data_IF_629640957608
#
_entry.id   IF_629640957608
#
_cell.length_a   1.000
_cell.length_b   1.000
_cell.length_c   1.000
_cell.angle_alpha   90.00
_cell.angle_beta   90.00
_cell.angle_gamma   90.00
#
_symmetry.space_group_name_H-M   'P 1'
#
loop_
_entity.id
_entity.type
_entity.pdbx_description
1 polymer ?
#
# COMPACT_ATOMS: atom_id res chain seq x y z
N UNK A 1 15.34 2.72 -58.66
CA UNK A 1 14.93 1.88 -57.90
C UNK A 1 15.97 1.22 -56.96
N UNK A 2 15.23 2.21 -55.85
CA UNK A 2 16.14 2.01 -54.34
C UNK A 2 15.51 1.38 -53.64
N UNK A 3 16.02 0.02 -53.04
CA UNK A 3 15.56 -0.49 -51.73
C UNK A 3 16.29 -0.58 -50.20
N UNK A 4 15.55 0.92 -49.92
CA UNK A 4 16.37 1.10 -48.37
C UNK A 4 15.77 0.09 -47.55
N UNK A 5 16.77 -1.20 -46.80
CA UNK A 5 16.00 -1.93 -45.69
C UNK A 5 16.49 -0.91 -44.50
N UNK A 6 15.59 -0.10 -44.14
CA UNK A 6 15.03 0.04 -42.42
C UNK A 6 15.02 -0.49 -41.76
N UNK A 7 16.38 -0.72 -40.74
CA UNK A 7 16.46 -1.98 -39.50
C UNK A 7 15.46 -1.31 -39.15
N UNK A 8 14.79 -2.50 -38.79
CA UNK A 8 13.79 -2.29 -37.31
C UNK A 8 14.48 -2.62 -36.32
N UNK A 9 14.98 -1.60 -35.70
CA UNK A 9 15.59 -1.59 -33.86
C UNK A 9 14.54 -2.20 -33.18
N UNK A 10 14.46 -3.77 -32.38
CA UNK A 10 14.12 -3.61 -31.74
C UNK A 10 14.13 -3.03 -30.05
N UNK A 11 13.55 -2.36 -29.57
CA UNK A 11 13.83 -2.56 -28.65
C UNK A 11 13.58 -3.39 -27.60
N UNK A 12 15.31 -4.05 -27.53
CA UNK A 12 15.84 -5.04 -26.59
C UNK A 12 15.56 -5.03 -25.01
N UNK A 13 15.29 -5.41 -24.23
CA UNK A 13 15.38 -6.00 -22.86
C UNK A 13 16.69 -5.50 -22.73
N UNK A 14 16.90 -4.28 -21.74
CA UNK A 14 18.30 -3.73 -21.35
C UNK A 14 18.29 -4.95 -20.10
N UNK A 15 19.37 -5.96 -20.49
CA UNK A 15 19.35 -6.90 -18.95
C UNK A 15 19.62 -6.25 -18.03
N UNK A 16 18.72 -5.77 -16.92
CA UNK A 16 18.81 -5.36 -15.55
C UNK A 16 20.14 -6.20 -15.11
N UNK A 17 21.35 -5.32 -14.79
CA UNK A 17 22.13 -5.95 -13.80
C UNK A 17 21.92 -6.09 -12.44
N UNK A 18 22.56 -7.50 -11.91
CA UNK A 18 22.56 -7.68 -10.56
C UNK A 18 24.01 -7.95 -10.01
N UNK A 19 23.73 -7.24 -8.90
CA UNK A 19 24.80 -7.49 -7.44
C UNK A 19 24.66 -8.12 -6.15
N UNK A 20 24.96 -9.41 -6.86
CA UNK A 20 24.61 -10.63 -5.77
C UNK A 20 23.13 -11.02 -6.22
N UNK A 21 22.13 -10.69 -5.11
CA UNK A 21 21.24 -11.31 -5.44
C UNK A 21 20.16 -9.64 -5.45
N UNK A 22 20.11 -8.37 -5.48
CA UNK A 22 19.76 -7.62 -5.84
C UNK A 22 19.76 -7.19 -7.14
N UNK A 23 18.82 -6.46 -8.11
CA UNK A 23 19.16 -5.59 -9.17
C UNK A 23 19.33 -4.18 -8.81
N UNK A 24 20.17 -3.92 -10.02
CA UNK A 24 20.22 -2.24 -9.36
C UNK A 24 19.56 -1.29 -9.33
N UNK A 25 18.19 -1.65 -9.91
CA UNK A 25 17.05 -0.92 -9.76
C UNK A 25 16.74 -1.31 -8.14
N UNK A 26 16.33 -2.62 -7.62
CA UNK A 26 16.63 -2.67 -6.06
C UNK A 26 17.50 -1.44 -5.39
N UNK A 27 18.53 -1.62 -5.71
CA UNK A 27 19.52 -1.19 -4.83
C UNK A 27 19.04 0.52 -4.84
N UNK A 28 19.13 0.88 -5.64
CA UNK A 28 18.51 2.38 -6.42
C UNK A 28 17.18 3.08 -5.39
N UNK A 29 16.44 1.77 -5.49
CA UNK A 29 15.12 2.19 -4.72
C UNK A 29 15.55 2.06 -3.11
N UNK A 30 16.40 1.55 -2.70
CA UNK A 30 16.21 0.75 -1.19
C UNK A 30 17.02 2.81 -1.23
N UNK A 31 18.35 3.63 -1.87
CA UNK A 31 18.56 3.99 -1.16
C UNK A 31 17.46 5.52 -1.73
N UNK A 32 16.85 5.86 -2.42
CA UNK A 32 15.56 6.65 -2.46
C UNK A 32 14.21 6.41 -1.12
N UNK A 33 14.73 5.22 -1.20
CA UNK A 33 13.30 4.90 0.32
C UNK A 33 14.01 5.41 1.35
N UNK A 34 15.08 4.85 2.00
CA UNK A 34 15.92 5.44 2.79
C UNK A 34 16.32 7.37 3.06
N UNK A 35 16.54 7.70 1.49
CA UNK A 35 16.17 9.42 2.05
C UNK A 35 15.08 10.24 2.01
N UNK A 36 14.10 9.16 1.42
CA UNK A 36 12.62 9.95 1.59
C UNK A 36 12.36 9.48 3.19
N UNK A 37 12.60 8.26 3.78
CA UNK A 37 12.39 7.99 5.16
C UNK A 37 13.36 9.09 6.03
N UNK A 38 14.24 9.48 6.10
CA UNK A 38 15.25 10.49 6.60
C UNK A 38 14.56 11.35 6.95
N UNK A 39 13.73 12.46 5.30
CA UNK A 39 12.75 13.56 5.40
C UNK A 39 11.44 13.18 5.86
N UNK A 40 10.97 11.96 6.16
CA UNK A 40 9.50 11.44 6.42
C UNK A 40 9.56 11.69 8.24
N UNK A 41 10.56 11.23 8.78
CA UNK A 41 10.39 11.31 10.34
C UNK A 41 11.42 12.14 10.68
N UNK A 42 11.30 12.71 12.33
CA UNK A 42 11.56 13.73 13.12
C UNK A 42 12.92 12.89 14.04
N UNK A 43 13.98 13.15 13.31
CA UNK A 43 14.50 12.90 14.55
C UNK A 43 14.94 13.50 15.66
N UNK A 44 14.52 14.46 15.84
CA UNK A 44 15.17 15.52 16.98
C UNK A 44 13.95 14.34 18.15
N UNK A 45 12.62 13.55 17.96
CA UNK A 45 11.99 13.20 18.76
C UNK A 45 12.41 11.79 19.09
N UNK A 46 12.70 11.85 20.34
CA UNK A 46 13.18 9.92 20.35
C UNK A 46 12.25 8.99 20.31
N UNK A 47 12.20 8.09 19.64
CA UNK A 47 11.05 7.20 19.09
C UNK A 47 10.45 6.67 20.29
N UNK A 48 11.19 6.76 21.62
CA UNK A 48 10.84 6.03 22.89
C UNK A 48 10.06 6.37 23.69
N UNK A 49 10.12 7.74 23.69
CA UNK A 49 9.63 8.91 24.35
C UNK A 49 8.08 9.03 23.83
N UNK A 50 7.72 9.53 22.36
CA UNK A 50 6.94 9.28 21.20
C UNK A 50 7.35 9.09 20.30
N UNK A 51 6.88 7.82 20.15
CA UNK A 51 7.29 7.30 18.69
C UNK A 51 5.96 7.70 17.55
N UNK A 52 4.78 8.08 17.72
CA UNK A 52 4.16 8.64 16.64
C UNK A 52 4.73 10.11 16.21
N UNK A 53 5.35 11.11 17.12
CA UNK A 53 5.75 12.43 16.97
C UNK A 53 7.33 11.76 16.00
N UNK A 54 8.06 11.00 16.13
CA UNK A 54 9.63 10.22 15.49
C UNK A 54 8.93 10.43 14.25
N UNK A 55 7.71 9.69 14.10
CA UNK A 55 7.28 8.88 12.55
C UNK A 55 5.93 10.01 12.05
N UNK A 56 5.87 10.76 12.71
CA UNK A 56 4.59 11.37 12.57
C UNK A 56 4.56 13.04 11.75
N UNK A 57 5.40 14.10 12.83
CA UNK A 57 5.08 15.39 12.85
C UNK A 57 6.28 16.00 11.89
N UNK A 58 6.42 15.63 11.26
CA UNK A 58 6.87 16.36 9.95
C UNK A 58 5.62 16.44 8.59
N UNK A 59 4.41 15.38 9.19
CA UNK A 59 3.67 15.58 8.14
C UNK A 59 3.99 14.70 6.83
N UNK A 60 4.49 14.08 6.42
CA UNK A 60 4.98 13.53 4.86
C UNK A 60 4.91 12.14 5.38
N UNK A 61 3.90 11.37 5.64
CA UNK A 61 4.35 9.98 5.65
C UNK A 61 4.76 9.23 4.72
N UNK A 62 5.32 8.08 4.11
CA UNK A 62 5.65 7.87 2.81
C UNK A 62 4.48 6.61 2.20
N UNK A 63 3.38 6.45 3.61
CA UNK A 63 2.34 4.83 3.28
C UNK A 63 1.16 5.78 3.89
N UNK A 64 -0.46 6.00 3.61
CA UNK A 64 -1.69 6.29 4.29
C UNK A 64 -2.40 5.32 3.48
N UNK A 65 -3.13 4.73 4.82
CA UNK A 65 -4.03 3.62 4.43
C UNK A 65 -5.20 4.46 3.79
N UNK A 66 -5.40 5.55 4.00
CA UNK A 66 -6.75 6.18 2.77
C UNK A 66 -5.99 6.31 1.23
N UNK A 67 -5.28 5.12 0.67
CA UNK A 67 -4.98 5.09 -0.75
C UNK A 67 -3.79 5.99 -1.19
N UNK A 68 -2.66 5.21 -1.39
CA UNK A 68 -1.23 6.10 -1.92
C UNK A 68 -1.25 6.72 -2.92
N UNK A 69 -1.29 7.82 -2.52
CA UNK A 69 -1.24 9.21 -3.58
C UNK A 69 0.55 8.84 -4.01
N UNK A 70 0.65 8.39 -5.57
CA UNK A 70 1.79 8.15 -6.26
C UNK A 70 2.43 9.34 -6.17
N UNK A 71 3.89 9.68 -6.39
CA UNK A 71 5.17 10.89 -6.11
C UNK A 71 4.36 11.71 -7.57
N UNK A 72 4.94 13.05 -7.58
CA UNK A 72 4.22 13.75 -8.46
C UNK A 72 5.25 13.50 -9.69
N UNK A 73 6.35 12.93 -9.24
CA UNK A 73 7.32 12.09 -10.81
C UNK A 73 6.99 11.19 -11.00
N UNK A 74 5.56 10.28 -10.64
CA UNK A 74 5.09 9.45 -11.27
C UNK A 74 3.43 9.83 -11.42
N UNK A 75 3.36 10.51 -10.89
CA UNK A 75 1.70 11.28 -11.68
C UNK A 75 2.29 11.80 -12.77
N UNK A 76 3.25 12.34 -13.35
CA UNK A 76 4.09 12.96 -14.60
C UNK A 76 4.09 11.42 -15.64
N UNK A 77 5.04 11.07 -14.84
CA UNK A 77 4.77 9.51 -15.89
C UNK A 77 4.30 8.83 -16.52
N UNK A 78 3.10 8.46 -15.27
CA UNK A 78 1.77 7.75 -15.80
C UNK A 78 0.80 8.66 -16.85
N UNK A 79 0.75 9.95 -16.55
CA UNK A 79 -0.11 10.90 -17.41
C UNK A 79 0.51 10.47 -18.68
N UNK A 80 2.07 10.98 -18.99
CA UNK A 80 2.68 10.88 -19.90
C UNK A 80 2.59 9.65 -20.97
N UNK A 81 2.64 8.46 -20.21
CA UNK A 81 2.46 6.94 -20.72
C UNK A 81 1.01 6.50 -21.21
N UNK A 82 -0.27 7.61 -20.36
CA UNK A 82 -1.61 7.42 -20.62
C UNK A 82 -1.94 8.41 -22.18
N UNK A 83 -1.00 9.59 -22.23
CA UNK A 83 -1.27 10.86 -23.26
C UNK A 83 -0.61 9.42 -24.78
N UNK A 84 0.36 9.07 -24.49
CA UNK A 84 1.47 8.57 -25.74
C UNK A 84 0.91 7.27 -25.97
N UNK A 85 0.15 6.59 -25.25
CA UNK A 85 -0.83 5.24 -25.14
C UNK A 85 -1.96 4.79 -26.35
N UNK A 86 -1.19 4.45 -27.63
CA UNK A 86 -2.27 4.43 -29.29
C UNK A 86 -3.91 3.96 -29.27
N UNK A 87 -3.72 3.84 -28.20
CA UNK A 87 -5.34 2.94 -28.04
C UNK A 87 -6.20 4.33 -27.71
N UNK A 88 -6.66 5.29 -28.84
CA UNK A 88 -8.26 6.03 -28.56
C UNK A 88 -9.19 5.30 -27.99
N UNK A 89 -9.58 6.35 -26.84
CA UNK A 89 -10.93 6.78 -26.46
C UNK A 89 -11.03 7.62 -25.66
N UNK A 90 -12.52 7.77 -24.90
CA UNK A 90 -13.01 8.91 -25.08
C UNK A 90 -12.71 9.27 -23.69
N UNK A 91 -12.68 8.72 -22.57
CA UNK A 91 -12.81 8.42 -21.33
C UNK A 91 -11.03 9.30 -21.57
N UNK A 92 -9.85 9.24 -21.81
CA UNK A 92 -9.00 9.78 -22.13
C UNK A 92 -8.86 11.38 -22.71
N UNK A 93 -9.54 11.89 -23.66
CA UNK A 93 -10.16 12.99 -23.75
C UNK A 93 -10.58 13.49 -22.85
N UNK A 94 -11.48 13.17 -22.26
CA UNK A 94 -12.09 14.00 -20.94
C UNK A 94 -11.25 14.07 -19.48
N UNK A 95 -10.02 13.04 -19.68
CA UNK A 95 -9.06 13.21 -18.32
C UNK A 95 -8.15 14.87 -19.04
N UNK A 96 -8.23 14.79 -19.82
CA UNK A 96 -7.07 15.84 -20.48
C UNK A 96 -7.67 16.81 -20.80
N UNK A 97 -9.42 17.08 -21.14
CA UNK A 97 -9.95 18.12 -20.93
C UNK A 97 -10.06 18.65 -19.57
N UNK A 98 -10.39 17.61 -18.77
CA UNK A 98 -10.18 18.01 -17.34
C UNK A 98 -9.05 18.60 -17.19
N UNK A 99 -7.52 17.93 -17.03
CA UNK A 99 -6.28 18.99 -16.72
C UNK A 99 -6.17 20.03 -17.09
N UNK A 100 -6.40 20.51 -18.19
CA UNK A 100 -6.31 21.64 -19.13
C UNK A 100 -7.28 22.53 -17.92
N UNK A 101 -8.48 22.05 -17.86
CA UNK A 101 -9.41 23.16 -17.40
C UNK A 101 -9.36 23.15 -15.70
N UNK A 102 -8.46 22.72 -14.96
CA UNK A 102 -7.71 22.38 -13.76
C UNK A 102 -6.95 24.06 -13.92
N UNK A 103 -5.53 23.30 -15.12
CA UNK A 103 -4.37 24.01 -14.99
C UNK A 103 -4.68 25.61 -15.50
N UNK A 104 -5.88 26.17 -16.00
CA UNK A 104 -6.45 27.20 -15.60
C UNK A 104 -6.81 28.54 -14.19
N UNK A 105 -6.48 27.58 -13.50
CA UNK A 105 -7.70 27.74 -11.77
C UNK A 105 -6.37 27.43 -10.84
N UNK A 106 -5.37 26.18 -11.06
CA UNK A 106 -5.21 25.60 -9.99
C UNK A 106 -3.20 25.65 -10.25
N UNK A 107 -2.62 25.10 -9.34
CA UNK A 107 -1.05 25.16 -9.59
C UNK A 107 -1.11 23.50 -10.29
N UNK A 108 -0.22 23.59 -11.04
CA UNK A 108 0.65 21.97 -11.90
C UNK A 108 -0.05 20.76 -11.11
N UNK A 109 0.89 20.88 -10.01
CA UNK A 109 0.63 19.92 -9.27
C UNK A 109 -0.68 19.40 -8.22
N UNK A 110 -1.37 20.41 -8.16
CA UNK A 110 -2.77 20.21 -7.80
C UNK A 110 -3.39 19.53 -8.79
N UNK A 111 -3.36 19.78 -9.90
CA UNK A 111 -4.03 19.22 -11.17
C UNK A 111 -3.67 18.23 -11.64
N UNK A 112 -2.19 18.10 -11.65
CA UNK A 112 -2.01 16.39 -11.53
C UNK A 112 -2.47 15.32 -10.22
N UNK A 113 -2.84 15.65 -8.68
CA UNK A 113 -2.85 15.70 -8.06
C UNK A 113 -5.01 15.14 -8.28
N UNK A 114 -5.77 16.07 -8.84
CA UNK A 114 -7.14 15.83 -8.49
C UNK A 114 -6.96 15.14 -10.08
N UNK A 115 -6.42 15.52 -11.18
CA UNK A 115 -6.80 14.51 -12.17
C UNK A 115 -6.63 13.30 -11.98
N UNK A 116 -5.79 12.66 -11.34
CA UNK A 116 -5.15 11.47 -10.82
C UNK A 116 -6.17 10.64 -10.06
N UNK A 117 -7.06 11.59 -8.96
CA UNK A 117 -8.51 11.49 -8.02
C UNK A 117 -9.30 10.90 -8.70
N UNK A 118 -9.91 11.98 -9.84
CA UNK A 118 -10.84 11.42 -10.35
C UNK A 118 -11.16 10.45 -11.97
N UNK A 119 -10.24 10.32 -12.20
CA UNK A 119 -9.69 9.20 -13.31
C UNK A 119 -8.71 8.39 -13.02
N UNK A 120 -8.59 7.92 -11.28
CA UNK A 120 -7.52 6.84 -11.17
C UNK A 120 -7.83 5.07 -11.95
N UNK A 121 -9.17 4.94 -12.08
CA UNK A 121 -9.27 3.70 -13.21
C UNK A 121 -8.35 4.08 -14.52
N UNK A 122 -8.53 5.05 -15.35
CA UNK A 122 -7.24 5.43 -16.45
C UNK A 122 -5.81 4.91 -16.29
N UNK A 123 -5.65 5.14 -15.07
CA UNK A 123 -4.32 5.72 -14.54
C UNK A 123 -4.11 3.76 -14.39
N UNK A 124 -4.86 3.09 -13.42
CA UNK A 124 -5.29 1.40 -13.31
C UNK A 124 -4.80 0.73 -14.46
N UNK A 125 -5.35 1.60 -15.97
CA UNK A 125 -5.02 0.67 -16.96
C UNK A 125 -3.63 0.66 -17.72
N UNK A 126 -3.37 1.93 -17.56
CA UNK A 126 -1.79 2.06 -17.94
C UNK A 126 -0.86 1.13 -17.23
N UNK A 127 -1.34 1.27 -16.07
CA UNK A 127 -0.50 0.53 -14.81
C UNK A 127 -0.36 -0.79 -15.33
N UNK A 128 -1.58 -1.63 -15.12
CA UNK A 128 -1.71 -3.00 -15.73
C UNK A 128 -1.44 -3.62 -17.22
N UNK A 129 -1.50 -2.28 -18.17
CA UNK A 129 -1.08 -2.71 -19.32
C UNK A 129 0.80 -2.64 -19.71
N UNK A 130 0.76 -1.81 -18.45
CA UNK A 130 2.76 -1.87 -18.98
C UNK A 130 3.21 -2.59 -17.82
N UNK A 131 2.72 -2.85 -16.46
CA UNK A 131 3.42 -3.26 -15.21
C UNK A 131 3.37 -4.69 -15.64
N UNK A 132 3.03 -5.55 -17.00
CA UNK A 132 2.75 -6.74 -16.97
C UNK A 132 2.86 -7.45 -18.40
N UNK A 133 4.22 -7.60 -18.36
CA UNK A 133 5.29 -8.49 -18.54
C UNK A 133 5.19 -9.71 -17.41
N UNK A 134 4.15 -10.88 -17.67
CA UNK A 134 4.05 -11.57 -16.65
C UNK A 134 5.14 -12.02 -15.63
N UNK A 135 6.00 -11.93 -15.92
CA UNK A 135 7.75 -12.17 -15.72
C UNK A 135 8.09 -10.96 -14.25
N UNK A 136 7.67 -10.29 -14.06
CA UNK A 136 8.31 -8.60 -13.54
C UNK A 136 7.88 -9.97 -11.81
N UNK A 137 9.06 -9.41 -11.12
CA UNK A 137 9.55 -9.30 -10.09
C UNK A 137 8.62 -9.33 -8.99
N UNK A 138 8.20 -8.03 -9.19
CA UNK A 138 7.15 -7.48 -8.53
C UNK A 138 5.97 -8.52 -8.60
N UNK A 139 5.43 -8.57 -9.41
CA UNK A 139 3.89 -8.92 -9.71
C UNK A 139 3.96 -11.06 -9.10
N UNK A 140 4.91 -11.56 -9.05
CA UNK A 140 5.40 -12.47 -8.65
C UNK A 140 5.81 -12.43 -6.84
N UNK A 141 6.28 -11.80 -6.11
CA UNK A 141 6.35 -10.90 -4.81
C UNK A 141 4.75 -11.41 -4.28
N UNK A 142 4.24 -10.23 -4.98
CA UNK A 142 2.74 -9.74 -4.35
C UNK A 142 1.92 -11.04 -4.62
N UNK A 143 1.94 -11.96 -5.70
CA UNK A 143 1.13 -12.98 -5.65
C UNK A 143 1.50 -14.42 -5.23
N UNK A 144 2.56 -14.36 -4.65
CA UNK A 144 3.59 -15.15 -3.48
C UNK A 144 2.71 -14.85 -1.85
N UNK A 145 3.03 -13.37 -1.78
CA UNK A 145 2.67 -12.91 -0.38
C UNK A 145 0.91 -13.32 -0.33
N UNK A 146 0.46 -12.94 -1.91
CA UNK A 146 -1.73 -13.15 -1.64
C UNK A 146 -1.76 -14.99 -1.26
N UNK A 147 -1.11 -15.53 -2.31
CA UNK A 147 -1.03 -16.72 -2.24
C UNK A 147 -1.26 -17.31 -0.78
N UNK A 148 0.32 -17.31 0.10
CA UNK A 148 0.95 -17.68 1.25
C UNK A 148 -0.29 -17.42 2.49
N UNK A 149 -1.24 -15.82 1.82
CA UNK A 149 -1.97 -15.60 2.82
C UNK A 149 -3.34 -16.33 2.69
N UNK A 150 -3.48 -16.54 1.80
CA UNK A 150 -4.70 -17.82 1.33
C UNK A 150 -5.03 -18.92 1.36
N UNK A 151 -3.60 -19.34 1.51
CA UNK A 151 -3.23 -20.49 2.34
C UNK A 151 -3.66 -20.23 3.84
N UNK A 152 -2.95 -19.83 4.32
CA UNK A 152 -3.22 -19.59 5.82
C UNK A 152 -4.64 -19.01 6.15
N UNK A 153 -5.34 -18.18 5.33
CA UNK A 153 -6.68 -18.26 5.95
C UNK A 153 -7.39 -19.28 6.42
N UNK A 154 -7.43 -20.32 5.75
CA UNK A 154 -7.77 -21.89 5.45
C UNK A 154 -7.99 -22.31 7.26
N UNK A 155 -6.34 -22.18 7.46
CA UNK A 155 -6.76 -22.75 9.01
C UNK A 155 -6.54 -21.63 10.05
N UNK A 156 -6.74 -20.36 9.89
CA UNK A 156 -7.91 -19.43 10.33
C UNK A 156 -9.68 -19.54 10.45
N UNK A 157 -9.79 -20.04 9.46
CA UNK A 157 -11.38 -20.14 9.32
C UNK A 157 -11.30 -22.24 9.69
N UNK A 158 -11.14 -22.19 9.94
CA UNK A 158 -10.92 -24.18 10.42
C UNK A 158 -11.39 -24.74 9.15
N UNK A 159 -10.99 -24.76 8.38
CA UNK A 159 -11.08 -25.22 7.05
C UNK A 159 -12.85 -24.90 6.81
N UNK A 160 -13.17 -24.23 6.90
CA UNK A 160 -14.41 -24.11 6.47
C UNK A 160 -14.68 -23.15 5.22
N UNK A 161 -15.58 -23.18 4.25
CA UNK A 161 -15.91 -22.00 3.32
C UNK A 161 -16.21 -20.72 4.11
N UNK A 162 -15.43 -19.57 3.82
CA UNK A 162 -15.50 -18.35 3.93
C UNK A 162 -15.73 -17.29 3.07
N UNK A 163 -16.48 -16.73 2.63
CA UNK A 163 -16.95 -15.78 2.03
C UNK A 163 -15.63 -14.40 1.52
N UNK A 164 -14.50 -14.26 2.97
CA UNK A 164 -13.72 -13.57 2.32
C UNK A 164 -12.58 -14.23 1.88
N UNK A 165 -12.26 -15.39 1.85
CA UNK A 165 -11.41 -15.95 1.56
C UNK A 165 -12.11 -16.37 -0.22
N UNK A 166 -13.16 -16.99 -0.50
CA UNK A 166 -13.32 -16.99 -1.46
C UNK A 166 -13.09 -16.27 -2.76
N UNK A 167 -13.60 -14.25 -2.13
CA UNK A 167 -12.84 -13.29 -2.54
C UNK A 167 -11.68 -13.42 -2.71
N UNK A 168 -10.25 -13.54 -1.42
CA UNK A 168 -9.66 -13.62 -2.11
C UNK A 168 -8.81 -14.48 -3.02
N UNK A 169 -8.76 -15.32 -2.79
CA UNK A 169 -9.14 -16.69 -4.32
C UNK A 169 -9.01 -15.64 -5.53
N UNK A 170 -10.10 -15.71 -5.70
CA UNK A 170 -10.90 -14.59 -6.80
C UNK A 170 -9.63 -13.74 -7.14
N UNK A 171 -9.72 -12.75 -6.19
CA UNK A 171 -8.48 -11.30 -6.13
C UNK A 171 -7.05 -12.05 -6.86
N UNK A 172 -6.81 -13.28 -6.12
CA UNK A 172 -5.48 -13.57 -6.28
C UNK A 172 -5.38 -14.06 -7.93
N UNK A 173 -6.28 -14.91 -8.23
CA UNK A 173 -6.31 -15.89 -10.15
C UNK A 173 -6.45 -14.60 -10.99
N UNK A 174 -7.31 -13.21 -10.42
CA UNK A 174 -7.16 -12.02 -10.64
C UNK A 174 -5.79 -11.57 -11.44
N UNK A 175 -5.48 -11.27 -10.39
CA UNK A 175 -3.59 -10.63 -10.24
C UNK A 175 -2.51 -11.46 -11.10
N UNK A 176 -3.12 -12.45 -11.53
CA UNK A 176 -2.85 -13.35 -12.74
C UNK A 176 -2.55 -13.01 -13.96
N UNK A 177 -3.60 -12.51 -14.43
CA UNK A 177 -4.21 -11.76 -16.16
C UNK A 177 -4.31 -10.42 -15.72
N UNK A 178 -3.43 -9.23 -15.30
CA UNK A 178 -4.07 -8.31 -14.52
C UNK A 178 -4.68 -6.80 -16.08
N UNK A 179 -3.77 -7.86 -17.39
CA UNK A 179 -4.37 -6.83 -18.40
C UNK A 179 -5.81 -7.12 -18.69
N UNK A 180 -6.48 -8.04 -17.94
CA UNK A 180 -7.70 -8.44 -18.01
C UNK A 180 -9.05 -7.76 -17.32
N UNK A 181 -8.34 -6.67 -16.58
CA UNK A 181 -9.32 -5.94 -15.55
C UNK A 181 -9.18 -4.86 -15.54
N UNK A 182 -9.14 -4.02 -16.68
CA UNK A 182 -8.80 -2.78 -17.01
C UNK A 182 -9.22 -2.60 -18.45
N UNK A 183 -10.78 -2.94 -19.30
CA UNK A 183 -10.50 -2.61 -20.94
C UNK A 183 -10.91 -1.31 -20.90
N UNK A 184 -10.37 -0.60 -22.41
CA UNK A 184 -10.71 0.14 -22.62
C UNK A 184 -12.69 0.58 -23.00
N UNK A 185 -12.67 -0.27 -23.60
CA UNK A 185 -14.81 -0.07 -23.58
C UNK A 185 -15.28 -0.10 -22.63
N UNK A 186 -14.63 -0.83 -21.11
CA UNK A 186 -15.27 -0.93 -19.84
C UNK A 186 -15.28 0.56 -19.33
N UNK A 187 -13.75 1.58 -19.55
CA UNK A 187 -13.55 2.74 -18.99
C UNK A 187 -14.43 3.61 -19.83
N UNK A 188 -14.32 3.52 -21.13
CA UNK A 188 -15.84 4.36 -21.84
C UNK A 188 -16.83 4.62 -20.99
N UNK A 189 -17.48 3.06 -21.39
CA UNK A 189 -18.67 3.22 -20.71
C UNK A 189 -18.70 4.07 -19.18
N UNK A 190 -18.12 3.54 -18.37
CA UNK A 190 -17.68 3.92 -17.03
C UNK A 190 -17.97 6.06 -17.16
N UNK A 191 -17.09 6.21 -18.24
CA UNK A 191 -17.36 7.82 -18.31
C UNK A 191 -17.81 8.53 -19.35
N UNK A 192 -18.97 7.29 -20.41
CA UNK A 192 -19.39 7.66 -21.30
C UNK A 192 -20.53 8.67 -21.26
N UNK A 193 -21.39 9.10 -19.81
CA UNK A 193 -22.25 9.91 -19.25
C UNK A 193 -21.76 11.24 -18.48
N UNK A 194 -20.29 10.96 -18.13
CA UNK A 194 -19.76 12.61 -17.88
C UNK A 194 -19.36 13.60 -18.81
N UNK A 195 -20.16 14.52 -18.53
CA UNK A 195 -19.96 15.67 -19.45
C UNK A 195 -18.68 16.50 -18.94
N UNK A 196 -17.22 16.73 -19.66
CA UNK A 196 -16.15 17.60 -19.01
C UNK A 196 -16.17 18.86 -20.43
N UNK A 197 -15.89 19.63 -19.97
CA UNK A 197 -15.85 21.50 -20.71
C UNK A 197 -14.85 21.55 -19.72
N UNK A 198 -13.83 21.91 -21.28
CA UNK A 198 -12.34 22.28 -21.10
C UNK A 198 -12.64 24.19 -19.97
N UNK A 199 -13.52 24.43 -20.78
CA UNK A 199 -13.18 25.65 -20.26
C UNK A 199 -13.84 26.28 -19.07
N UNK A 200 -14.56 25.40 -18.26
CA UNK A 200 -15.11 25.37 -16.72
C UNK A 200 -14.92 24.18 -15.52
N UNK A 201 -13.78 24.52 -14.94
CA UNK A 201 -13.41 24.09 -13.96
C UNK A 201 -14.62 23.47 -13.27
N UNK A 202 -15.16 24.45 -12.61
CA UNK A 202 -16.45 24.24 -11.48
C UNK A 202 -17.21 23.75 -12.10
N UNK A 203 -17.64 23.63 -13.04
CA UNK A 203 -18.87 22.37 -13.88
C UNK A 203 -18.16 21.21 -13.57
N UNK A 204 -16.95 21.04 -14.34
CA UNK A 204 -16.15 20.17 -14.17
C UNK A 204 -15.99 18.91 -12.72
N UNK A 205 -15.89 19.99 -11.92
CA UNK A 205 -15.40 19.48 -10.44
C UNK A 205 -16.87 18.76 -9.70
N UNK A 206 -18.01 19.70 -9.84
CA UNK A 206 -19.38 18.94 -9.86
C UNK A 206 -19.87 18.08 -10.19
N UNK A 207 -19.93 17.73 -11.71
CA UNK A 207 -20.02 16.83 -12.55
C UNK A 207 -19.28 15.60 -12.24
N UNK A 208 -18.11 15.71 -11.96
CA UNK A 208 -17.03 14.40 -11.61
C UNK A 208 -17.00 13.77 -10.09
N UNK A 209 -17.94 15.18 -8.92
CA UNK A 209 -18.30 14.62 -8.06
C UNK A 209 -19.36 13.85 -7.80
N UNK A 210 -20.36 14.48 -8.65
CA UNK A 210 -21.93 13.66 -9.11
C UNK A 210 -21.56 11.86 -9.72
N UNK A 211 -20.44 11.86 -10.48
CA UNK A 211 -20.52 10.90 -11.62
C UNK A 211 -19.65 9.82 -10.13
N UNK A 212 -18.77 10.56 -9.25
CA UNK A 212 -18.24 9.82 -8.31
C UNK A 212 -18.73 9.01 -7.13
N UNK A 213 -19.94 9.41 -6.65
CA UNK A 213 -20.92 9.30 -5.77
C UNK A 213 -22.12 8.43 -6.29
N UNK A 214 -22.17 8.61 -7.55
CA UNK A 214 -23.64 7.77 -8.25
C UNK A 214 -23.34 6.79 -9.18
N UNK A 215 -22.60 6.87 -10.11
CA UNK A 215 -22.31 6.47 -11.07
C UNK A 215 -20.92 5.40 -11.43
N UNK A 216 -19.87 5.66 -10.24
CA UNK A 216 -18.77 4.98 -10.16
C UNK A 216 -18.96 3.81 -9.54
N UNK A 217 -18.23 3.06 -10.79
CA UNK A 217 -18.38 1.19 -10.40
C UNK A 217 -17.28 1.36 -9.43
N UNK A 218 -15.98 2.14 -9.58
CA UNK A 218 -15.07 2.20 -8.93
C UNK A 218 -14.64 2.60 -7.63
N UNK A 219 -15.45 3.05 -7.29
CA UNK A 219 -15.52 3.30 -5.79
C UNK A 219 -15.90 2.33 -4.35
N UNK A 220 -16.85 1.36 -5.08
CA UNK A 220 -16.89 0.39 -3.88
C UNK A 220 -16.35 -0.86 -4.51
N UNK A 221 -16.11 -1.77 -3.94
CA UNK A 221 -16.47 -3.41 -4.34
C UNK A 221 -15.25 -3.50 -4.89
N UNK A 222 -15.63 -4.66 -5.96
CA UNK A 222 -14.33 -5.30 -6.32
C UNK A 222 -13.12 -4.43 -7.40
N UNK A 223 -13.96 -3.76 -8.13
CA UNK A 223 -13.25 -3.09 -8.94
C UNK A 223 -12.43 -1.75 -8.22
N UNK A 224 -12.96 -1.35 -6.96
CA UNK A 224 -12.26 -0.77 -5.92
C UNK A 224 -11.29 -1.39 -5.59
N UNK A 225 -11.08 -2.40 -5.01
CA UNK A 225 -9.46 -3.19 -4.30
C UNK A 225 -8.95 -3.54 -5.43
N UNK A 226 -9.16 -3.92 -7.37
CA UNK A 226 -8.65 -4.19 -8.20
C UNK A 226 -7.65 -3.07 -8.52
N UNK A 227 -8.29 -1.94 -8.08
CA UNK A 227 -8.02 -0.31 -8.65
C UNK A 227 -6.82 -0.14 -7.51
N UNK A 228 -7.00 0.08 -6.26
CA UNK A 228 -6.42 0.44 -5.25
C UNK A 228 -4.92 -1.12 -4.99
N UNK A 229 -5.14 -2.46 -5.52
CA UNK A 229 -4.24 -2.97 -5.44
C UNK A 229 -3.11 -2.77 -6.75
N UNK A 230 -3.47 -2.60 -8.01
CA UNK A 230 -2.42 -1.99 -9.23
C UNK A 230 -1.73 -0.32 -9.04
N UNK A 231 -2.61 0.07 -7.95
CA UNK A 231 -1.78 1.34 -7.60
C UNK A 231 -1.07 0.98 -7.17
N UNK A 232 -1.10 0.13 -5.61
CA UNK A 232 -0.47 -0.19 -4.81
C UNK A 232 1.03 -0.95 -5.75
N UNK A 233 0.73 -2.18 -6.89
CA UNK A 233 1.79 -2.78 -7.34
C UNK A 233 2.74 -1.64 -8.13
N UNK A 234 2.23 -0.94 -8.47
CA UNK A 234 3.10 0.12 -9.34
C UNK A 234 3.92 0.83 -8.42
N UNK A 235 3.68 1.65 -7.08
CA UNK A 235 3.98 1.96 -6.04
C UNK A 235 4.72 1.36 -5.34
N UNK A 236 5.39 0.28 -5.09
CA UNK A 236 5.76 -1.31 -4.56
C UNK A 236 6.97 -1.62 -5.73
N UNK A 237 7.42 -1.49 -6.88
CA UNK A 237 8.02 -1.54 -8.04
C UNK A 237 9.55 -1.49 -7.58
N UNK A 238 10.31 -2.10 -7.35
CA UNK A 238 11.79 -2.25 -6.85
C UNK A 238 11.80 -2.29 -5.24
N UNK A 239 10.50 -2.73 -4.36
CA UNK A 239 10.37 -2.63 -2.87
C UNK A 239 11.12 -3.94 -2.04
N UNK A 240 10.71 -3.59 -0.58
CA UNK A 240 11.58 -4.48 -0.16
C UNK A 240 10.46 -5.46 0.67
N UNK A 241 10.35 -6.57 0.77
CA UNK A 241 9.58 -7.40 1.64
C UNK A 241 8.90 -6.35 2.70
N UNK A 242 10.55 -6.01 3.46
CA UNK A 242 9.79 -5.50 4.52
C UNK A 242 9.28 -3.97 4.26
N UNK A 243 8.93 -3.57 3.05
CA UNK A 243 7.64 -2.48 2.52
C UNK A 243 6.40 -3.48 2.26
N UNK A 244 6.66 -4.53 1.53
CA UNK A 244 5.20 -5.76 2.08
C UNK A 244 4.48 -5.81 2.83
N UNK A 245 4.78 -6.57 3.91
CA UNK A 245 4.51 -6.52 4.96
C UNK A 245 3.75 -5.60 6.08
N UNK A 246 4.17 -4.83 6.35
CA UNK A 246 4.01 -3.55 6.71
C UNK A 246 2.52 -2.69 6.52
N UNK A 247 2.86 -2.78 4.94
CA UNK A 247 2.03 -2.06 4.99
C UNK A 247 0.84 -2.70 3.53
N UNK A 248 0.99 -4.22 3.20
CA UNK A 248 -0.27 -5.08 2.16
C UNK A 248 -1.08 -5.93 3.09
N UNK A 249 0.76 -7.00 3.98
CA UNK A 249 0.13 -8.25 4.61
C UNK A 249 -0.58 -7.22 6.22
N UNK A 250 -0.72 -6.48 6.57
CA UNK A 250 -1.21 -6.00 7.58
C UNK A 250 -2.37 -5.56 7.48
N UNK A 251 -2.73 -4.80 6.26
CA UNK A 251 -4.44 -4.69 5.89
C UNK A 251 -5.29 -6.12 5.46
N UNK A 252 -4.37 -6.95 4.87
CA UNK A 252 -5.29 -8.11 4.87
C UNK A 252 -5.34 -8.73 5.70
N UNK A 253 -4.52 -8.73 7.38
CA UNK A 253 -4.61 -9.17 8.36
C UNK A 253 -5.88 -8.57 8.80
N UNK A 254 -5.94 -7.27 8.83
CA UNK A 254 -6.72 -6.05 9.39
C UNK A 254 -8.36 -6.31 8.58
N UNK A 255 -8.49 -7.01 7.67
CA UNK A 255 -9.59 -7.18 6.90
C UNK A 255 -10.51 -8.44 7.64
N UNK A 256 -9.25 -9.81 7.38
CA UNK A 256 -9.81 -10.93 8.15
C UNK A 256 -9.95 -10.85 9.70
N UNK A 257 -9.02 -10.09 10.58
CA UNK A 257 -9.43 -9.96 12.15
C UNK A 257 -10.65 -9.30 11.78
N UNK A 258 -11.02 -7.79 11.30
CA UNK A 258 -12.47 -7.25 11.67
C UNK A 258 -13.49 -8.11 11.38
N UNK A 259 -13.74 -9.39 10.21
CA UNK A 259 -14.71 -10.04 10.33
C UNK A 259 -14.96 -11.01 11.55
N UNK A 260 -13.31 -11.56 11.96
CA UNK A 260 -13.64 -12.59 12.49
C UNK A 260 -14.21 -11.92 14.09
N UNK A 261 -12.95 -11.12 14.87
CA UNK A 261 -13.34 -10.39 15.72
C UNK A 261 -15.15 -10.06 16.11
N UNK A 262 -14.92 -9.37 15.16
CA UNK A 262 -16.58 -8.88 15.22
C UNK A 262 -17.99 -10.06 15.55
N UNK A 263 -17.28 -10.73 15.02
CA UNK A 263 -18.57 -12.20 15.40
C UNK A 263 -18.45 -12.49 17.20
N UNK A 264 -17.74 -12.24 18.02
CA UNK A 264 -17.44 -12.95 19.11
C UNK A 264 -18.13 -12.22 20.31
N UNK A 265 -18.35 -13.11 20.99
CA UNK A 265 -19.40 -12.54 22.34
C UNK A 265 -18.64 -11.66 22.97
N UNK A 266 -19.35 -10.33 22.67
CA UNK A 266 -18.76 -9.54 23.45
C UNK A 266 -18.67 -9.41 25.22
N UNK A 267 -19.31 -10.38 26.15
CA UNK A 267 -19.42 -10.45 27.58
C UNK A 267 -17.83 -11.18 27.76
N UNK A 268 -17.46 -12.21 27.05
CA UNK A 268 -16.02 -12.87 27.44
C UNK A 268 -14.79 -12.08 26.88
N UNK A 269 -15.19 -11.20 25.47
CA UNK A 269 -14.37 -10.31 25.16
C UNK A 269 -13.81 -9.47 25.79
N UNK A 270 -14.38 -8.51 26.52
CA UNK A 270 -13.96 -7.62 27.74
C UNK A 270 -12.73 -8.42 28.67
N UNK A 271 -13.40 -9.23 29.02
CA UNK A 271 -12.61 -10.02 30.49
C UNK A 271 -11.32 -9.87 29.79
N UNK A 272 -11.35 -10.75 28.18
CA UNK A 272 -10.00 -10.91 27.56
C UNK A 272 -9.28 -10.15 27.60
N UNK A 273 -9.62 -8.87 27.57
CA UNK A 273 -8.85 -8.64 26.52
C UNK A 273 -8.67 -6.76 27.86
N UNK A 274 -8.86 -6.86 29.23
CA UNK A 274 -8.75 -6.33 30.35
C UNK A 274 -6.67 -6.30 30.81
N UNK A 275 -6.47 -7.12 30.02
CA UNK A 275 -4.61 -7.39 30.24
C UNK A 275 -4.18 -6.42 29.48
N UNK A 276 -4.94 -5.88 28.48
CA UNK A 276 -4.15 -4.88 27.78
C UNK A 276 -4.07 -3.23 28.15
N UNK A 277 -4.72 -3.22 29.48
CA UNK A 277 -4.98 -1.69 30.32
C UNK A 277 -5.03 -0.58 29.19
N UNK A 278 -6.29 -1.21 28.02
CA UNK A 278 -6.63 0.31 27.72
C UNK A 278 -6.96 1.30 28.13
N UNK A 279 -6.54 2.62 27.43
CA UNK A 279 -7.39 3.74 28.50
C UNK A 279 -8.56 3.67 28.03
N UNK A 280 -9.15 4.86 29.46
CA UNK A 280 -10.49 4.92 29.99
C UNK A 280 -12.09 4.96 28.68
N UNK A 281 -11.20 6.21 27.84
CA UNK A 281 -11.89 6.34 26.64
C UNK A 281 -12.09 5.52 25.46
N UNK A 282 -10.69 4.13 25.38
CA UNK A 282 -10.85 3.21 24.38
C UNK A 282 -12.13 1.94 25.12
N UNK A 283 -11.77 1.91 26.58
CA UNK A 283 -13.05 1.07 27.33
C UNK A 283 -14.34 1.42 27.53
N UNK A 284 -14.34 2.63 27.09
CA UNK A 284 -16.31 2.78 27.20
C UNK A 284 -16.60 2.77 25.60
N UNK A 285 -15.60 2.38 24.48
CA UNK A 285 -16.18 1.79 23.53
C UNK A 285 -16.03 0.18 23.22
N UNK A 286 -17.11 -0.65 23.39
CA UNK A 286 -16.57 -1.57 22.19
C UNK A 286 -15.82 -2.01 21.47
N UNK A 287 -16.54 -0.94 19.96
CA UNK A 287 -15.56 -0.70 19.28
C UNK A 287 -14.17 -0.46 19.13
N UNK A 288 -14.02 0.40 19.65
CA UNK A 288 -12.61 0.91 20.14
C UNK A 288 -11.52 0.05 21.10
N UNK A 289 -11.99 -1.12 21.91
CA UNK A 289 -11.83 -2.23 22.24
C UNK A 289 -11.39 -3.40 21.35
N UNK A 290 -12.09 -3.59 20.39
CA UNK A 290 -12.84 -4.78 19.31
C UNK A 290 -11.61 -4.19 18.60
N UNK A 291 -11.63 -3.07 17.40
CA UNK A 291 -10.25 -2.20 16.70
C UNK A 291 -8.96 -2.03 17.20
N UNK A 292 -8.32 -1.88 19.03
CA UNK A 292 -7.38 -2.30 19.10
C UNK A 292 -6.46 -3.93 19.13
N UNK A 293 -7.62 -4.57 19.23
CA UNK A 293 -7.73 -6.53 19.28
C UNK A 293 -7.16 -6.12 18.22
N UNK A 294 -8.06 -5.93 16.89
CA UNK A 294 -7.86 -6.44 15.44
C UNK A 294 -6.35 -5.68 14.70
N UNK A 295 -5.79 -4.76 15.32
CA UNK A 295 -4.93 -4.32 14.97
C UNK A 295 -3.47 -4.95 15.42
N UNK A 296 -3.61 -5.13 17.11
CA UNK A 296 -2.86 -6.01 17.80
C UNK A 296 -2.41 -6.88 16.93
N UNK A 297 -3.79 -7.79 16.54
CA UNK A 297 -3.25 -9.23 15.67
C UNK A 297 -2.78 -9.06 14.44
N UNK A 298 -3.14 -8.41 13.90
CA UNK A 298 -2.76 -8.04 12.45
C UNK A 298 -1.32 -7.49 12.60
N UNK A 299 -0.63 -6.95 13.31
CA UNK A 299 0.61 -6.86 13.38
C UNK A 299 1.66 -7.46 13.70
N UNK A 300 0.70 -8.49 14.93
CA UNK A 300 2.16 -9.60 15.72
C UNK A 300 2.11 -10.50 13.97
N UNK A 301 0.44 -10.92 13.96
CA UNK A 301 0.60 -11.76 12.65
C UNK A 301 1.84 -11.46 11.44
N UNK A 302 1.44 -10.36 10.92
CA UNK A 302 2.20 -9.37 9.98
C UNK A 302 3.82 -9.48 10.08
N UNK A 303 3.73 -9.73 11.34
CA UNK A 303 5.71 -9.12 11.60
C UNK A 303 6.10 -11.01 11.70
N UNK A 304 5.46 -11.71 12.12
CA UNK A 304 5.59 -13.11 12.27
C UNK A 304 5.80 -13.51 11.16
N UNK A 305 4.87 -13.28 9.97
CA UNK A 305 4.99 -13.86 8.42
C UNK A 305 6.12 -13.17 7.93
N UNK A 306 6.79 -12.06 8.43
CA UNK A 306 8.12 -11.06 7.84
C UNK A 306 8.84 -12.29 8.31
N UNK A 307 8.88 -12.37 9.74
CA UNK A 307 10.18 -12.64 10.98
C UNK A 307 10.78 -14.71 9.60
N UNK A 308 9.45 -14.83 9.59
CA UNK A 308 9.41 -16.87 8.86
C UNK A 308 9.63 -16.33 7.02
N UNK A 309 9.47 -15.45 6.89
CA UNK A 309 10.05 -15.25 5.53
C UNK A 309 11.03 -15.13 5.54
N UNK A 310 12.03 -14.21 6.17
CA UNK A 310 13.81 -14.17 6.30
C UNK A 310 13.76 -14.96 6.97
N UNK A 311 13.36 -16.49 7.52
CA UNK A 311 14.15 -17.52 8.35
C UNK A 311 14.15 -18.80 7.14
N UNK A 312 12.85 -18.80 6.79
CA UNK A 312 12.09 -20.01 5.70
C UNK A 312 13.34 -20.82 4.43
N UNK A 313 13.95 -19.64 4.05
CA UNK A 313 14.81 -19.91 2.75
C UNK A 313 16.32 -18.89 2.55
N UNK A 314 17.53 -19.75 2.43
CA UNK A 314 18.56 -19.26 2.30
C UNK A 314 18.21 -18.02 1.42
N UNK A 315 18.02 -18.41 0.34
CA UNK A 315 17.85 -16.60 -0.61
C UNK A 315 17.58 -15.63 0.41
N UNK A 316 16.38 -15.91 0.78
CA UNK A 316 15.77 -14.59 1.43
C UNK A 316 16.53 -14.33 2.59
N UNK A 317 17.25 -15.07 3.46
CA UNK A 317 18.27 -14.49 4.13
C UNK A 317 19.47 -13.41 3.30
N UNK A 318 19.78 -14.00 2.59
CA UNK A 318 21.08 -13.30 1.54
C UNK A 318 20.20 -12.37 0.93
N UNK A 319 19.49 -12.20 0.84
CA UNK A 319 18.40 -10.92 -0.12
C UNK A 319 18.32 -9.94 1.44
N UNK A 320 17.61 -10.54 2.22
CA UNK A 320 17.27 -9.32 3.37
C UNK A 320 19.18 -8.82 3.86
N UNK A 321 20.00 -9.76 4.12
CA UNK A 321 20.95 -9.19 4.54
C UNK A 321 21.76 -8.02 3.81
N UNK A 322 21.86 -8.66 2.16
CA UNK A 322 21.93 -7.44 1.11
C UNK A 322 21.64 -6.08 1.97
N UNK A 323 20.07 -6.34 1.51
CA UNK A 323 19.36 -4.88 1.85
C UNK A 323 19.91 -4.48 2.74
N UNK A 324 20.22 -5.06 4.10
CA UNK A 324 20.64 -4.47 5.40
C UNK A 324 22.06 -3.70 4.96
N UNK A 325 23.00 -4.28 4.49
CA UNK A 325 24.14 -3.56 3.93
C UNK A 325 23.91 -2.43 3.13
N UNK A 326 23.03 -2.51 2.78
CA UNK A 326 22.56 -1.12 1.23
C UNK A 326 22.20 0.32 2.74
N UNK A 327 21.02 -0.26 3.46
CA UNK A 327 19.77 0.38 4.30
C UNK A 327 21.24 1.20 5.51
N UNK A 328 22.09 0.20 5.77
CA UNK A 328 23.52 0.82 6.54
C UNK A 328 24.04 1.85 6.34
N UNK A 329 23.93 2.43 5.36
CA UNK A 329 24.58 3.36 4.56
C UNK A 329 24.20 4.51 4.94
N UNK A 330 22.71 4.63 5.60
CA UNK A 330 21.42 5.48 6.04
C UNK A 330 21.16 5.04 7.56
N UNK A 331 21.93 4.57 8.33
CA UNK A 331 21.77 4.46 9.65
C UNK A 331 20.44 3.50 9.72
N UNK A 332 19.77 3.62 8.88
CA UNK A 332 18.39 2.18 8.68
C UNK A 332 18.63 0.56 8.40
N UNK A 333 17.46 0.16 8.59
CA UNK A 333 17.68 -1.19 8.21
C UNK A 333 16.84 -1.85 8.28
N UNK A 334 16.36 -3.21 7.62
CA UNK A 334 14.91 -3.60 7.13
C UNK A 334 13.83 -3.67 8.49
N UNK A 335 14.26 -3.81 9.55
CA UNK A 335 13.73 -3.43 10.93
C UNK A 335 13.08 -2.59 10.90
N UNK A 336 13.92 -1.60 10.79
CA UNK A 336 13.94 0.12 11.16
C UNK A 336 12.28 0.52 9.97
N UNK A 337 12.93 -0.08 9.10
CA UNK A 337 11.74 0.17 7.43
C UNK A 337 10.41 -0.44 7.94
N UNK A 338 10.69 -1.51 8.93
CA UNK A 338 9.02 -2.13 8.82
C UNK A 338 8.18 -1.31 9.83
N UNK A 339 8.87 -0.75 11.19
CA UNK A 339 8.22 -0.64 12.09
C UNK A 339 7.77 1.37 11.68
N UNK A 340 8.64 1.53 11.19
CA UNK A 340 8.29 2.78 10.71
C UNK A 340 7.10 2.77 9.98
N UNK A 341 7.09 2.35 8.34
CA UNK A 341 6.48 1.88 7.25
C UNK A 341 4.87 1.49 8.24
N UNK A 342 4.83 0.90 9.24
CA UNK A 342 3.87 0.34 9.90
C UNK A 342 3.21 0.97 10.28
N UNK A 343 4.27 2.48 11.05
CA UNK A 343 3.30 3.32 12.30
C UNK A 343 3.31 4.34 10.86
N UNK A 344 3.48 4.25 10.45
CA UNK A 344 2.92 6.02 8.91
C UNK A 344 2.05 5.68 8.79
N UNK A 345 1.16 4.21 8.41
CA UNK A 345 0.01 4.10 8.18
C UNK A 345 -0.96 4.63 8.76
N UNK A 346 -0.89 5.06 10.34
CA UNK A 346 -1.48 5.56 11.13
C UNK A 346 -1.35 7.30 11.52
N UNK A 347 -0.42 7.79 10.87
CA UNK A 347 -0.39 9.24 11.23
C UNK A 347 -1.43 10.16 11.08
N UNK A 348 -2.42 9.77 10.22
CA UNK A 348 -3.65 10.64 10.37
C UNK A 348 -4.86 10.49 11.24
N UNK A 349 -4.69 9.70 12.08
CA UNK A 349 -5.58 8.93 13.13
C UNK A 349 -5.26 9.99 14.55
N UNK A 350 -4.16 10.82 14.36
CA UNK A 350 -3.60 11.66 15.55
C UNK A 350 -3.14 10.63 16.62
N UNK A 351 -2.29 11.41 17.54
CA UNK A 351 -1.49 10.24 18.55
C UNK A 351 -2.01 9.17 19.58
N UNK A 352 -3.33 10.02 19.99
CA UNK A 352 -3.90 9.12 20.78
C UNK A 352 -4.44 8.00 20.62
N UNK A 353 -5.06 7.85 19.47
CA UNK A 353 -5.25 6.43 19.02
C UNK A 353 -3.80 5.51 18.40
N UNK A 354 -3.00 6.32 17.43
CA UNK A 354 -1.91 5.70 17.18
C UNK A 354 -1.20 5.04 18.43
N UNK A 355 -1.00 5.60 19.59
CA UNK A 355 -0.08 5.05 21.03
C UNK A 355 -1.05 4.37 21.44
N UNK A 356 -2.61 4.51 21.64
CA UNK A 356 -3.04 3.52 22.38
C UNK A 356 -3.82 2.38 22.12
N UNK A 357 -3.93 2.78 20.37
CA UNK A 357 -4.92 1.63 20.02
C UNK A 357 -3.72 0.81 18.56
N UNK A 358 -3.35 1.82 17.54
CA UNK A 358 -2.57 0.92 16.71
C UNK A 358 -0.95 0.64 16.85
N UNK A 359 -0.31 1.48 17.93
CA UNK A 359 1.11 0.47 18.22
C UNK A 359 0.95 -0.15 18.99
N UNK A 360 -0.04 -0.54 19.74
CA UNK A 360 0.08 -1.47 21.05
C UNK A 360 0.94 -2.74 20.45
N UNK A 361 0.81 -3.35 19.52
CA UNK A 361 1.93 -4.80 18.95
C UNK A 361 2.94 -4.63 18.60
N UNK A 362 3.53 -2.85 18.63
CA UNK A 362 5.25 -2.63 18.55
C UNK A 362 5.57 -2.17 19.88
N UNK A 363 4.50 -1.36 21.04
CA UNK A 363 5.12 -1.77 22.50
C UNK A 363 5.24 -3.10 22.76
N UNK A 364 4.80 -4.01 22.59
CA UNK A 364 4.80 -5.67 23.07
C UNK A 364 5.93 -6.41 22.03
N UNK A 365 6.74 -5.96 21.40
CA UNK A 365 7.36 -6.37 20.29
C UNK A 365 8.77 -6.17 20.86
N UNK A 366 9.38 -6.94 21.29
CA UNK A 366 11.18 -7.37 21.61
C UNK A 366 11.85 -6.84 20.56
N UNK A 367 11.81 -7.09 19.12
CA UNK A 367 12.98 -6.71 17.81
C UNK A 367 12.46 -4.80 18.07
N UNK A 368 10.66 -4.60 18.44
CA UNK A 368 10.95 -3.02 17.98
C UNK A 368 11.84 -2.17 19.11
N UNK A 369 11.42 -2.91 20.33
CA UNK A 369 12.30 -2.54 21.45
C UNK A 369 13.81 -2.62 21.91
N UNK A 370 14.69 -3.06 20.26
CA UNK A 370 16.50 -3.31 20.25
C UNK A 370 16.08 -2.59 19.44
N UNK A 371 15.70 -2.38 18.49
CA UNK A 371 15.84 -1.53 17.02
C UNK A 371 15.69 0.24 17.35
N UNK A 372 14.79 0.39 18.14
CA UNK A 372 15.31 1.73 18.81
C UNK A 372 15.75 1.92 20.46
N UNK A 373 16.34 1.22 21.12
CA UNK A 373 16.98 0.80 22.17
C UNK A 373 16.09 1.74 23.34
N UNK A 374 15.02 1.17 23.05
CA UNK A 374 13.98 1.89 23.99
C UNK A 374 14.01 1.17 25.44
N UNK A 375 15.23 1.42 26.04
CA UNK A 375 15.27 1.18 27.64
C UNK A 375 14.18 0.62 28.43
N UNK A 376 14.26 -0.68 28.72
CA UNK A 376 12.95 -1.04 29.36
C UNK A 376 12.27 -0.62 29.94
N UNK A 377 10.80 -0.05 29.43
CA UNK A 377 9.74 0.81 29.82
C UNK A 377 9.67 -0.30 30.93
N UNK A 378 9.89 -0.17 32.11
CA UNK A 378 9.14 -0.65 33.51
C UNK A 378 7.80 -1.23 33.66
N UNK A 379 7.26 -0.56 32.75
CA UNK A 379 5.85 -1.46 32.84
C UNK A 379 6.07 -2.51 32.05
N UNK A 380 6.49 -3.87 32.34
CA UNK A 380 5.70 -5.31 31.98
C UNK A 380 4.81 -4.92 31.28
N UNK A 381 4.02 -5.07 30.29
CA UNK A 381 3.09 -5.23 29.21
C UNK A 381 3.06 -6.59 29.91
N UNK A 382 2.58 -7.46 30.84
CA UNK A 382 2.02 -9.10 30.86
C UNK A 382 1.70 -8.93 29.08
N UNK A 383 2.05 -10.11 28.49
CA UNK A 383 2.35 -10.84 27.64
C UNK A 383 0.34 -11.22 27.09
N UNK A 384 -0.42 -10.20 26.97
CA UNK A 384 -1.28 -10.47 26.90
C UNK A 384 -2.09 -11.35 25.72
N UNK A 385 -2.12 -12.62 25.40
CA UNK A 385 -2.26 -13.58 24.77
C UNK A 385 -3.96 -13.53 24.40
N UNK A 386 -3.93 -12.08 23.05
CA UNK A 386 -5.70 -12.11 22.84
C UNK A 386 -5.73 -12.52 21.34
#
# INVERSE_FOLDING_TARGET
>A
MFVLCAAWLGVGEAQIAYRGHLSELRIKELNQLALRLEQSINPEKYACNSYFDYVCSRNRPLFSVMGHMPQMSDLIELLTELQNDPEQFEAKQKLIDFFVSCNTHKSLQDCYRETFEYFKPLFGYIITKDLVEGSSHELQDFLGLLRRFVERTESMFHGRSHPLRDKLITYKEKFRTPRTYFYTGDLNREFAALRIYRESYAHNLRNLEQHRRRNSTYELGVQRTMLDWSLYLYQSRNKPMSYYYPTFMVHLYMTVFNVTERERDLTDFRRQVECLNLPQYVTVLDEARMLAVIYLKSFRQAWQDYSDWITVAVKHRETYDQEDQVLRTHQLSNKRLFFTLYAQNFCEFGQELADHVFYLGLRQNDDFINVYMCGHQTQSYSNCNV
#
